data_IF_502977967208
#
_entry.id   IF_502977967208
#
_cell.length_a   1.000
_cell.length_b   1.000
_cell.length_c   1.000
_cell.angle_alpha   90.00
_cell.angle_beta   90.00
_cell.angle_gamma   90.00
#
_symmetry.space_group_name_H-M   'P 1'
#
loop_
_entity.id
_entity.type
_entity.pdbx_description
1 polymer ?
#
# COMPACT_ATOMS: atom_id res chain seq x y z
N UNK A 1 -7.55 -1.84 2.85
CA UNK A 1 -7.00 -2.12 3.67
C UNK A 1 -8.03 -2.50 4.60
N UNK A 2 -8.00 -3.72 5.21
CA UNK A 2 -9.15 -4.49 6.50
C UNK A 2 -9.48 -3.53 7.53
N UNK A 3 -8.70 -2.39 7.84
CA UNK A 3 -8.58 -1.46 9.13
C UNK A 3 -9.91 -0.72 7.91
N UNK A 4 -9.69 0.00 7.33
CA UNK A 4 -10.14 1.42 6.33
C UNK A 4 -11.64 0.80 6.16
N UNK A 5 -11.94 -0.36 5.59
CA UNK A 5 -13.17 -1.13 5.72
C UNK A 5 -14.15 -0.97 7.03
N UNK A 6 -13.27 -1.69 7.92
CA UNK A 6 -13.67 -1.67 9.34
C UNK A 6 -14.47 -0.48 9.94
N UNK A 7 -13.48 0.70 9.73
CA UNK A 7 -13.36 1.96 10.08
C UNK A 7 -14.80 2.44 8.99
N UNK A 8 -14.86 2.40 7.70
CA UNK A 8 -16.21 2.61 7.01
C UNK A 8 -17.60 2.37 7.22
N UNK A 9 -17.13 1.14 7.84
CA UNK A 9 -18.80 0.08 8.52
C UNK A 9 -19.35 1.19 9.93
N UNK A 10 -17.90 1.01 10.67
CA UNK A 10 -18.53 1.85 11.33
C UNK A 10 -18.73 3.11 11.95
N UNK A 11 -18.23 3.99 11.31
CA UNK A 11 -18.86 5.43 10.70
C UNK A 11 -19.91 5.46 9.86
N UNK A 12 -20.74 4.49 9.78
CA UNK A 12 -21.95 4.07 8.90
C UNK A 12 -23.02 3.65 9.49
N UNK A 13 -22.50 3.13 11.01
CA UNK A 13 -23.46 2.54 12.40
C UNK A 13 -23.99 3.61 13.49
N UNK A 14 -25.10 3.58 14.03
CA UNK A 14 -25.68 4.60 14.63
C UNK A 14 -24.69 5.19 15.94
N UNK A 15 -24.19 6.12 16.01
CA UNK A 15 -23.88 6.84 17.32
C UNK A 15 -23.83 6.30 18.53
N UNK A 16 -22.77 5.73 18.82
CA UNK A 16 -22.85 5.36 20.45
C UNK A 16 -22.51 6.35 21.65
N UNK A 17 -23.27 6.06 23.14
CA UNK A 17 -22.76 7.31 24.03
C UNK A 17 -21.92 6.82 24.87
N UNK A 18 -21.68 4.91 25.31
CA UNK A 18 -20.63 5.06 25.79
C UNK A 18 -19.25 3.83 24.89
N UNK A 19 -18.54 3.81 25.86
CA UNK A 19 -17.32 2.76 25.46
C UNK A 19 -17.55 1.46 25.27
N UNK A 20 -18.50 1.07 26.14
CA UNK A 20 -18.60 -0.54 25.80
C UNK A 20 -19.67 -0.70 24.91
N UNK A 21 -20.25 0.09 24.32
CA UNK A 21 -21.44 -0.18 23.33
C UNK A 21 -19.93 0.13 21.92
N UNK A 22 -19.68 1.34 22.23
CA UNK A 22 -18.27 1.64 20.55
C UNK A 22 -17.30 0.30 20.48
N UNK A 23 -17.14 -0.33 21.44
CA UNK A 23 -16.12 -1.59 21.21
C UNK A 23 -16.82 -2.49 20.80
N UNK A 24 -18.00 -3.19 21.35
CA UNK A 24 -18.78 -4.31 20.36
C UNK A 24 -19.25 -3.78 19.26
N UNK A 25 -19.64 -2.52 18.91
CA UNK A 25 -19.50 -2.12 17.42
C UNK A 25 -18.29 -2.30 16.71
N UNK A 26 -17.27 -2.16 17.19
CA UNK A 26 -16.18 -1.98 16.69
C UNK A 26 -15.67 -3.41 16.15
N UNK A 27 -15.65 -4.42 17.49
CA UNK A 27 -15.61 -5.58 16.73
C UNK A 27 -16.54 -6.25 15.93
N UNK A 28 -17.61 -5.84 16.01
CA UNK A 28 -18.90 -5.96 14.80
C UNK A 28 -18.72 -5.36 13.41
N UNK A 29 -17.57 -4.40 13.17
CA UNK A 29 -17.54 -3.99 11.98
C UNK A 29 -16.23 -4.51 11.36
N UNK A 30 -15.64 -5.29 12.60
CA UNK A 30 -14.46 -5.93 11.94
C UNK A 30 -14.66 -7.60 11.58
N UNK A 31 -15.69 -8.00 12.03
CA UNK A 31 -16.10 -9.00 11.97
C UNK A 31 -17.03 -9.13 10.48
N UNK A 32 -17.95 -8.31 10.21
CA UNK A 32 -18.34 -8.22 8.87
C UNK A 32 -17.78 -7.86 7.72
N UNK A 33 -16.48 -7.61 7.87
CA UNK A 33 -15.36 -7.67 6.60
C UNK A 33 -15.38 -8.80 5.87
N UNK A 34 -15.91 -9.53 4.53
CA UNK A 34 -15.93 -10.70 4.25
C UNK A 34 -14.27 -11.15 3.62
N UNK A 35 -13.79 -11.88 3.88
CA UNK A 35 -13.07 -13.15 3.78
C UNK A 35 -11.98 -12.10 2.61
N UNK A 36 -12.94 -12.85 2.00
CA UNK A 36 -12.21 -12.48 0.56
C UNK A 36 -11.82 -11.47 0.33
N UNK A 37 -12.35 -10.02 1.09
CA UNK A 37 -11.73 -8.83 0.90
C UNK A 37 -10.55 -8.51 1.83
N UNK A 38 -10.58 -9.04 2.62
CA UNK A 38 -9.19 -9.78 3.95
C UNK A 38 -8.20 -9.97 2.71
N UNK A 39 -8.58 -11.36 2.17
CA UNK A 39 -7.40 -11.44 0.97
C UNK A 39 -7.20 -10.84 0.13
N UNK A 40 -8.22 -9.89 -0.39
CA UNK A 40 -7.76 -8.82 -1.58
C UNK A 40 -6.97 -7.62 -0.56
N UNK A 41 -6.94 -7.67 0.54
CA UNK A 41 -6.15 -6.53 1.10
C UNK A 41 -4.74 -7.07 1.23
N UNK A 42 -4.73 -8.11 1.81
CA UNK A 42 -3.35 -9.01 1.89
C UNK A 42 -2.35 -9.10 0.58
N UNK A 43 -3.13 -9.54 0.00
CA UNK A 43 -2.28 -9.58 -1.64
C UNK A 43 -1.71 -8.15 -2.18
N UNK A 44 -2.63 -7.41 -2.13
CA UNK A 44 -2.02 -5.76 -2.13
C UNK A 44 -1.07 -5.40 -1.48
N UNK A 45 -1.56 -5.31 -0.72
CA UNK A 45 0.29 -5.06 0.70
C UNK A 45 1.29 -6.00 -0.08
N UNK A 46 1.36 -7.33 -0.10
CA UNK A 46 2.12 -7.97 -0.27
C UNK A 46 3.25 -7.07 -1.32
N UNK A 47 2.63 -6.84 -2.35
CA UNK A 47 3.83 -6.41 -3.42
C UNK A 47 4.56 -5.36 -3.04
N UNK A 48 3.98 -4.05 -1.83
CA UNK A 48 4.64 -3.06 -1.55
C UNK A 48 5.66 -3.46 -0.36
N UNK A 49 5.07 -4.96 0.24
CA UNK A 49 6.27 -5.62 1.49
C UNK A 49 7.25 -5.76 0.82
N UNK A 50 7.55 -6.62 -0.91
CA UNK A 50 8.45 -6.84 -1.13
C UNK A 50 9.23 -5.60 -1.59
N UNK A 51 9.13 -4.64 -1.95
CA UNK A 51 9.16 -3.47 -2.70
C UNK A 51 10.09 -2.73 -1.59
N UNK A 52 9.39 -2.43 -0.47
CA UNK A 52 10.33 -2.37 0.65
C UNK A 52 11.24 -2.97 1.75
N UNK A 53 10.97 -4.39 1.26
CA UNK A 53 12.26 -5.22 1.52
C UNK A 53 13.66 -4.98 0.51
N UNK A 54 13.49 -4.51 0.00
CA UNK A 54 14.79 -4.52 -1.16
C UNK A 54 15.07 -3.00 -0.79
N UNK A 55 14.25 -2.22 -0.08
CA UNK A 55 14.38 -0.66 0.07
C UNK A 55 14.20 0.74 -1.08
N UNK A 56 13.38 0.05 -1.74
CA UNK A 56 12.74 0.69 -2.34
C UNK A 56 12.31 1.94 -1.77
N UNK A 57 11.75 3.06 -2.45
CA UNK A 57 11.53 4.52 -1.87
C UNK A 57 9.41 4.10 -2.11
N UNK A 58 8.65 5.02 -1.26
CA UNK A 58 7.33 4.61 -1.57
C UNK A 58 6.78 5.10 -3.08
N UNK A 59 7.61 5.99 -3.81
CA UNK A 59 7.23 6.66 -4.94
C UNK A 59 7.37 5.37 -5.96
N UNK A 60 8.85 4.88 -5.79
CA UNK A 60 9.65 3.61 -6.61
C UNK A 60 8.55 2.35 -6.51
N UNK A 61 8.43 2.27 -5.21
CA UNK A 61 7.26 0.94 -4.46
C UNK A 61 5.94 1.16 -5.14
N UNK A 62 5.24 2.68 -5.50
CA UNK A 62 4.02 2.66 -6.32
C UNK A 62 4.38 2.09 -7.93
N UNK A 63 5.23 2.99 -8.41
CA UNK A 63 5.65 2.82 -9.81
C UNK A 63 5.77 1.31 -10.36
N UNK A 64 6.73 0.74 -9.45
CA UNK A 64 7.15 -1.17 -9.12
C UNK A 64 5.93 -2.02 -9.45
N UNK A 65 4.49 -1.27 -8.55
CA UNK A 65 3.31 -1.69 -8.46
C UNK A 65 2.66 -2.01 -8.90
N UNK A 66 2.38 -0.68 -9.98
CA UNK A 66 2.05 -0.65 -11.27
C UNK A 66 2.37 -1.18 -12.06
N UNK A 67 3.72 -1.32 -12.60
CA UNK A 67 4.63 -1.89 -14.03
C UNK A 67 4.15 -3.21 -14.10
N UNK A 68 4.88 -3.91 -12.70
CA UNK A 68 4.99 -5.29 -12.52
C UNK A 68 3.73 -6.01 -11.73
N UNK A 69 2.24 -5.24 -12.74
CA UNK A 69 1.08 -5.83 -11.52
C UNK A 69 0.85 -7.26 -11.29
N UNK A 70 1.43 -8.03 -12.12
CA UNK A 70 1.34 -9.52 -12.05
C UNK A 70 1.80 -10.24 -10.84
N UNK A 71 3.17 -9.39 -10.64
CA UNK A 71 4.65 -10.05 -9.64
C UNK A 71 3.89 -9.46 -8.07
N UNK A 72 3.69 -10.27 -7.48
CA UNK A 72 3.31 -10.12 -5.85
C UNK A 72 4.56 -10.05 -4.81
N UNK A 73 5.67 -10.50 -5.73
CA UNK A 73 7.63 -10.46 -4.96
C UNK A 73 7.86 -10.12 -6.26
N UNK A 74 9.03 -8.74 -6.33
CA UNK A 74 9.89 -8.64 -7.34
C UNK A 74 11.25 -9.73 -7.41
N UNK A 75 11.35 -10.37 -8.27
CA UNK A 75 11.94 -10.68 -8.75
C UNK A 75 13.84 -10.08 -9.27
N UNK A 76 14.57 -10.75 -8.37
CA UNK A 76 15.68 -9.88 -8.91
C UNK A 76 16.11 -9.20 -10.15
N UNK A 77 15.69 -9.91 -11.14
CA UNK A 77 15.99 -9.39 -12.27
C UNK A 77 15.06 -8.14 -12.75
N UNK A 78 13.74 -8.48 -12.01
CA UNK A 78 12.55 -7.27 -12.41
C UNK A 78 13.48 -6.22 -11.34
N UNK A 79 13.95 -6.13 -10.25
CA UNK A 79 14.77 -5.25 -9.24
C UNK A 79 15.37 -4.16 -9.59
N UNK A 80 16.51 -5.32 -10.60
CA UNK A 80 18.11 -4.66 -11.28
C UNK A 80 17.10 -3.24 -12.26
N UNK A 81 15.79 -4.11 -13.19
CA UNK A 81 15.47 -3.15 -14.12
C UNK A 81 14.76 -1.65 -13.50
N UNK A 82 13.68 -1.62 -12.09
CA UNK A 82 13.56 -1.01 -11.00
C UNK A 82 14.83 0.15 -10.92
N UNK A 83 15.66 -0.41 -10.22
CA UNK A 83 16.76 0.69 -10.00
C UNK A 83 17.76 1.72 -10.85
N UNK A 84 17.84 0.24 -11.96
CA UNK A 84 18.19 1.48 -13.59
C UNK A 84 17.04 2.58 -13.22
N UNK A 85 15.68 2.00 -13.66
CA UNK A 85 14.78 3.22 -13.81
C UNK A 85 15.21 4.49 -12.69
N UNK A 86 15.18 3.90 -11.61
CA UNK A 86 15.29 5.08 -10.62
C UNK A 86 16.06 6.26 -10.44
N UNK A 87 17.42 5.18 -10.63
CA UNK A 87 19.09 6.36 -11.12
C UNK A 87 18.82 6.73 -12.18
N UNK A 88 18.33 6.61 -13.20
CA UNK A 88 18.06 7.33 -14.67
C UNK A 88 17.14 8.69 -14.51
N UNK A 89 16.36 8.57 -13.49
CA UNK A 89 15.41 9.73 -13.18
C UNK A 89 15.95 10.44 -12.17
N UNK A 90 16.56 10.05 -11.40
CA UNK A 90 17.19 10.84 -10.38
C UNK A 90 18.21 11.43 -11.14
N UNK A 91 19.19 10.93 -11.57
CA UNK A 91 19.87 11.68 -12.82
C UNK A 91 19.74 12.97 -13.73
N UNK A 92 18.12 12.16 -14.13
CA UNK A 92 18.15 13.41 -15.29
C UNK A 92 17.22 14.69 -14.48
N UNK A 93 16.78 14.79 -12.96
CA UNK A 93 16.11 15.14 -12.41
C UNK A 93 17.47 16.10 -11.43
N UNK A 94 18.44 15.59 -11.31
CA UNK A 94 20.00 16.42 -10.85
C UNK A 94 20.38 17.34 -12.51
N UNK A 95 20.52 17.32 -13.60
CA UNK A 95 20.75 17.19 -14.44
C UNK A 95 20.17 18.85 -14.61
N UNK A 96 18.69 19.16 -14.66
CA UNK A 96 17.41 19.72 -14.77
C UNK A 96 17.74 20.88 -13.53
N UNK A 97 17.71 20.59 -12.49
CA UNK A 97 17.90 21.52 -11.48
C UNK A 97 19.59 22.38 -11.47
N UNK A 98 20.57 21.47 -12.21
CA UNK A 98 21.62 21.98 -12.37
C UNK A 98 21.69 22.87 -13.53
N UNK A 99 20.62 22.63 -14.84
CA UNK A 99 20.61 23.90 -15.76
C UNK A 99 19.36 25.01 -14.96
N UNK A 100 18.59 24.75 -14.31
CA UNK A 100 18.03 26.09 -13.85
C UNK A 100 18.69 26.83 -12.30
N UNK A 101 20.21 26.20 -12.82
CA UNK A 101 21.02 27.35 -11.41
C UNK A 101 22.04 28.30 -12.53
#
# INVERSE_FOLDING_TARGET
MYWGAAKYHYRSSPRTTNIDEMEKNMIACLDDVPHLQIIRYANRSARFISAYYYGLSGVDAVWAARKYAGHRILPLDILADIREFVESRERSQREREAARK
#
